data_IF_872695869707
#
_entry.id   IF_872695869707
#
_cell.length_a   1.000
_cell.length_b   1.000
_cell.length_c   1.000
_cell.angle_alpha   90.00
_cell.angle_beta   90.00
_cell.angle_gamma   90.00
#
_symmetry.space_group_name_H-M   'P 1'
#
loop_
_entity.id
_entity.type
_entity.pdbx_description
1 polymer ?
#
# COMPACT_ATOMS: atom_id res chain seq x y z
N UNK A 1 -11.95 5.22 -19.99
CA UNK A 1 -12.75 4.33 -19.24
C UNK A 1 -12.58 3.01 -19.62
N UNK A 2 -12.85 2.57 -21.08
CA UNK A 2 -12.68 1.17 -21.59
C UNK A 2 -11.61 0.76 -20.53
N UNK A 3 -10.37 0.57 -21.06
CA UNK A 3 -9.19 0.32 -20.53
C UNK A 3 -8.71 0.21 -19.64
N UNK A 4 -9.55 0.77 -18.66
CA UNK A 4 -9.35 0.82 -17.46
C UNK A 4 -10.35 -0.37 -17.05
N UNK A 5 -11.28 -0.45 -17.20
CA UNK A 5 -12.83 -1.14 -16.60
C UNK A 5 -11.95 -2.51 -17.18
N UNK A 6 -11.66 -2.73 -18.80
CA UNK A 6 -11.01 -3.78 -18.83
C UNK A 6 -9.91 -4.64 -18.52
N UNK A 7 -8.76 -3.71 -17.47
CA UNK A 7 -8.16 -3.95 -16.44
C UNK A 7 -8.35 -4.39 -15.26
N UNK A 8 -9.43 -3.35 -14.82
CA UNK A 8 -10.22 -4.23 -13.66
C UNK A 8 -10.89 -5.44 -13.93
N UNK A 9 -11.23 -6.29 -14.92
CA UNK A 9 -11.77 -7.29 -15.31
C UNK A 9 -10.78 -8.41 -14.88
N UNK A 10 -9.61 -8.10 -15.16
CA UNK A 10 -8.91 -8.94 -14.95
C UNK A 10 -7.92 -9.42 -13.48
N UNK A 11 -8.17 -8.37 -13.06
CA UNK A 11 -7.58 -8.32 -11.59
C UNK A 11 -8.67 -8.35 -10.32
N UNK A 12 -8.21 -9.12 -9.52
CA UNK A 12 -8.78 -9.18 -7.98
C UNK A 12 -8.74 -7.41 -7.63
N UNK A 13 -9.63 -6.51 -7.03
CA UNK A 13 -9.71 -5.65 -6.71
C UNK A 13 -9.74 -5.55 -4.96
N UNK A 14 -8.59 -5.69 -4.39
CA UNK A 14 -8.93 -5.03 -2.62
C UNK A 14 -9.19 -4.17 -2.58
N UNK A 15 -10.12 -4.04 -1.64
CA UNK A 15 -11.23 -2.92 -1.00
C UNK A 15 -10.44 -1.73 -0.04
N UNK A 16 -10.30 -0.80 0.37
CA UNK A 16 -9.93 -0.52 1.04
C UNK A 16 -11.06 -0.37 2.71
N UNK A 17 -10.85 -0.78 3.75
CA UNK A 17 -11.43 -1.18 4.45
C UNK A 17 -11.06 -0.34 5.51
N UNK A 18 -12.37 -0.31 6.96
CA UNK A 18 -11.77 0.00 8.37
C UNK A 18 -10.55 -0.56 8.75
N UNK A 19 -9.85 -1.62 8.34
CA UNK A 19 -8.89 -2.30 9.00
C UNK A 19 -7.65 -1.47 7.76
N UNK A 20 -7.70 -1.87 6.83
CA UNK A 20 -6.75 -0.62 6.12
C UNK A 20 -6.71 0.49 6.69
N UNK A 21 -7.84 1.35 7.00
CA UNK A 21 -7.83 2.58 7.31
C UNK A 21 -6.97 2.53 9.07
N UNK A 22 -7.25 1.70 9.69
CA UNK A 22 -6.69 1.87 11.00
C UNK A 22 -5.22 1.19 10.87
N UNK A 23 -5.06 0.29 9.84
CA UNK A 23 -3.40 -0.04 9.57
C UNK A 23 -3.00 0.80 8.70
N UNK A 24 -3.33 1.96 8.20
CA UNK A 24 -2.62 3.19 7.33
C UNK A 24 -2.21 4.39 8.42
N UNK A 25 -3.24 4.79 9.41
CA UNK A 25 -2.86 5.30 10.32
C UNK A 25 -1.78 5.13 11.18
N UNK A 26 -1.78 3.60 11.76
CA UNK A 26 -0.58 3.12 12.31
C UNK A 26 0.87 3.11 11.66
N UNK A 27 0.94 2.97 10.15
CA UNK A 27 1.76 3.15 9.46
C UNK A 27 2.77 4.51 9.39
N UNK A 28 1.42 5.41 9.47
CA UNK A 28 1.38 7.29 8.98
C UNK A 28 2.24 7.33 10.88
N UNK A 29 2.33 6.96 11.36
CA UNK A 29 2.76 7.51 13.18
C UNK A 29 4.05 6.80 12.99
N UNK A 30 4.32 5.60 12.57
CA UNK A 30 5.06 4.93 12.49
C UNK A 30 6.57 5.63 11.62
N UNK A 31 6.13 6.75 10.98
CA UNK A 31 7.02 7.35 9.23
C UNK A 31 7.28 8.15 10.18
N UNK A 32 6.00 9.07 10.52
CA UNK A 32 6.07 10.49 11.24
C UNK A 32 6.97 10.78 12.44
N UNK A 33 7.02 9.51 13.32
CA UNK A 33 8.04 9.45 14.08
C UNK A 33 9.57 9.08 13.90
N UNK A 34 9.74 8.80 12.75
CA UNK A 34 11.22 8.85 12.00
C UNK A 34 11.37 10.40 11.13
N UNK A 35 10.46 11.23 11.42
CA UNK A 35 10.68 12.54 10.24
C UNK A 35 10.64 11.82 8.67
N UNK A 36 10.00 11.10 8.53
CA UNK A 36 9.65 10.03 7.29
C UNK A 36 8.34 10.62 6.52
N UNK A 37 9.21 11.75 5.71
CA UNK A 37 7.71 12.16 4.98
C UNK A 37 6.98 11.21 3.80
N UNK A 38 6.26 10.51 4.11
CA UNK A 38 5.61 9.94 2.65
C UNK A 38 4.28 10.31 2.37
N UNK A 39 3.65 9.78 0.67
CA UNK A 39 2.35 10.56 0.58
C UNK A 39 1.37 9.29 1.04
N UNK A 40 -0.02 10.80 1.57
CA UNK A 40 -1.12 9.82 2.37
C UNK A 40 -1.33 8.47 1.16
N UNK A 41 -1.58 8.79 0.18
CA UNK A 41 -1.99 7.67 -0.70
C UNK A 41 -0.77 6.42 -0.77
N UNK A 42 0.39 6.52 -0.41
CA UNK A 42 1.27 5.09 0.05
C UNK A 42 1.22 5.04 0.93
N UNK A 43 0.57 5.32 2.04
CA UNK A 43 0.13 4.92 3.38
C UNK A 43 -0.90 4.16 3.27
N UNK A 44 -1.97 5.11 2.84
CA UNK A 44 -3.36 3.57 2.39
C UNK A 44 -2.88 2.57 1.67
N UNK A 45 -2.38 2.69 0.33
CA UNK A 45 -1.88 1.40 -0.80
C UNK A 45 -1.53 -0.16 0.98
N UNK A 46 -0.26 1.00 1.36
CA UNK A 46 0.63 0.09 2.61
C UNK A 46 -0.54 -0.57 3.80
N UNK A 47 -1.37 0.08 4.21
CA UNK A 47 -2.64 -0.37 4.76
C UNK A 47 -3.49 -1.33 4.52
N UNK A 48 -3.56 -1.52 2.77
CA UNK A 48 -4.29 -2.59 1.89
C UNK A 48 -3.60 -3.46 2.06
N UNK A 49 -2.40 -3.57 1.60
CA UNK A 49 -1.32 -4.48 1.63
C UNK A 49 -0.95 -5.49 2.89
N UNK A 50 -0.87 -5.11 4.10
CA UNK A 50 -0.34 -5.01 5.15
C UNK A 50 -1.94 -5.93 5.69
N UNK A 51 -2.87 -5.42 5.39
CA UNK A 51 -4.36 -6.42 5.41
C UNK A 51 -4.24 -7.36 5.37
N UNK A 52 -4.15 -7.53 4.10
CA UNK A 52 -4.36 -8.78 2.80
C UNK A 52 -3.19 -9.56 3.06
N UNK A 53 -1.91 -9.16 3.40
CA UNK A 53 -0.84 -9.96 3.38
C UNK A 53 0.15 -10.26 2.08
N UNK A 54 -0.53 -9.23 1.06
CA UNK A 54 -0.23 -9.00 -0.41
C UNK A 54 1.45 -8.84 -0.52
N UNK A 55 1.97 -9.67 -1.69
CA UNK A 55 2.92 -8.86 -2.70
C UNK A 55 2.77 -8.11 -3.19
N UNK A 56 3.68 -7.07 -3.25
CA UNK A 56 3.38 -5.46 -3.91
C UNK A 56 4.95 -5.80 -5.10
N UNK A 57 4.30 -5.27 -6.15
CA UNK A 57 4.51 -4.81 -6.98
C UNK A 57 5.28 -3.04 -6.91
N UNK A 58 5.94 -2.64 -7.31
CA UNK A 58 6.51 -1.13 -7.80
C UNK A 58 7.28 -0.97 -7.76
N UNK A 59 7.61 0.33 -8.44
CA UNK A 59 8.75 1.20 -8.98
C UNK A 59 8.93 1.99 -8.10
N UNK A 60 8.16 2.39 -7.04
CA UNK A 60 8.91 3.13 -5.83
C UNK A 60 9.05 2.23 -4.76
N UNK A 61 10.09 1.58 -4.93
CA UNK A 61 10.82 0.83 -4.29
C UNK A 61 11.09 1.41 -2.98
N UNK A 62 11.88 2.57 -3.07
CA UNK A 62 12.28 3.48 -1.59
C UNK A 62 11.21 3.73 -0.77
N UNK A 63 9.92 3.75 -1.22
CA UNK A 63 8.90 4.59 -0.75
C UNK A 63 8.23 3.41 0.52
N UNK A 64 8.14 2.23 -0.22
CA UNK A 64 7.71 1.28 0.47
C UNK A 64 8.44 0.00 1.02
N UNK A 65 10.06 0.66 0.97
CA UNK A 65 10.95 -0.41 2.13
C UNK A 65 10.81 0.05 3.40
N UNK A 66 10.65 1.11 3.44
CA UNK A 66 10.74 1.64 4.95
C UNK A 66 9.51 1.03 5.68
N UNK A 67 8.70 1.01 5.19
CA UNK A 67 6.88 0.87 5.93
C UNK A 67 7.13 -1.14 6.39
N UNK A 68 7.07 -0.92 7.89
CA UNK A 68 7.67 -2.39 8.44
C UNK A 68 6.47 -3.10 7.66
N UNK A 69 6.66 -4.34 7.54
CA UNK A 69 5.26 -5.69 7.09
C UNK A 69 5.32 -5.69 5.47
N UNK A 70 5.34 -4.69 4.58
CA UNK A 70 5.46 -4.74 3.15
C UNK A 70 6.38 -5.60 2.71
N UNK A 71 5.80 -6.65 2.07
CA UNK A 71 6.36 -7.74 1.28
C UNK A 71 6.53 -6.97 -0.10
N UNK A 72 7.80 -6.52 -0.64
CA UNK A 72 8.55 -6.52 -1.85
C UNK A 72 8.49 -7.48 -2.55
N UNK A 73 7.92 -7.43 -3.89
CA UNK A 73 8.39 -8.28 -4.70
C UNK A 73 9.48 -7.92 -5.90
N UNK A 74 10.51 -8.96 -5.99
CA UNK A 74 11.68 -8.74 -6.39
C UNK A 74 11.46 -9.57 -7.76
N UNK A 75 11.81 -8.90 -9.37
CA UNK A 75 11.91 -9.95 -10.01
C UNK A 75 13.66 -10.17 -10.15
#
# INVERSE_FOLDING_TARGET
MKAVDELALRLEAFRFTDRSAKLSGKVMAELEEKDQIVNFRDVMIAGILLENDAKFYTKNVKNFERIKGVKLHRD
#
